data_IF_856831936094
#
_entry.id   IF_856831936094
#
_cell.length_a   1.000
_cell.length_b   1.000
_cell.length_c   1.000
_cell.angle_alpha   90.00
_cell.angle_beta   90.00
_cell.angle_gamma   90.00
#
_symmetry.space_group_name_H-M   'P 1'
#
loop_
_entity.id
_entity.type
_entity.pdbx_description
1 polymer ?
#
# COMPACT_ATOMS: atom_id res chain seq x y z
N UNK A 1 -4.85 6.77 -18.07
CA UNK A 1 -6.42 6.45 -17.83
C UNK A 1 -6.78 7.62 -16.77
N UNK A 2 -5.80 6.73 -15.47
CA UNK A 2 -5.78 7.65 -13.85
C UNK A 2 -5.71 8.98 -14.46
N UNK A 3 -4.22 9.86 -14.92
CA UNK A 3 -4.19 10.80 -14.52
C UNK A 3 -5.47 11.70 -15.66
N UNK A 4 -5.63 11.34 -16.47
CA UNK A 4 -7.16 12.34 -17.19
C UNK A 4 -8.18 12.40 -16.13
N UNK A 5 -8.58 11.24 -15.06
CA UNK A 5 -9.52 11.11 -14.23
C UNK A 5 -9.11 12.15 -12.98
N UNK A 6 -7.35 12.59 -12.49
CA UNK A 6 -7.13 13.50 -11.38
C UNK A 6 -7.51 14.39 -12.01
N UNK A 7 -6.82 14.95 -13.16
CA UNK A 7 -7.32 16.32 -14.15
C UNK A 7 -8.73 16.32 -14.38
N UNK A 8 -9.83 15.70 -14.12
CA UNK A 8 -11.15 15.93 -14.29
C UNK A 8 -11.62 16.18 -13.02
N UNK A 9 -11.02 16.63 -12.07
CA UNK A 9 -11.88 16.17 -10.89
C UNK A 9 -11.07 17.49 -10.13
N UNK A 10 -9.41 18.13 -10.66
CA UNK A 10 -8.84 19.32 -10.59
C UNK A 10 -10.07 20.51 -10.26
N UNK A 11 -10.84 20.62 -11.48
CA UNK A 11 -11.19 21.62 -11.82
C UNK A 11 -12.26 21.85 -10.63
N UNK A 12 -12.88 21.06 -9.67
CA UNK A 12 -13.74 21.43 -8.69
C UNK A 12 -13.13 21.74 -7.86
N UNK A 13 -11.69 21.42 -7.40
CA UNK A 13 -10.89 21.98 -6.22
C UNK A 13 -9.51 22.90 -6.50
N UNK A 14 -9.72 23.25 -7.83
CA UNK A 14 -8.42 24.70 -7.85
C UNK A 14 -9.25 25.58 -8.36
N UNK A 15 -9.42 27.41 -7.54
CA UNK A 15 -9.87 28.56 -7.86
C UNK A 15 -8.69 28.89 -9.02
N UNK A 16 -9.00 29.08 -10.06
CA UNK A 16 -8.28 29.79 -11.14
C UNK A 16 -7.83 30.87 -10.73
N UNK A 17 -8.84 31.96 -9.89
CA UNK A 17 -8.53 33.01 -9.43
C UNK A 17 -7.30 33.28 -8.13
N UNK A 18 -7.36 32.02 -7.83
CA UNK A 18 -6.11 32.04 -7.11
C UNK A 18 -4.63 31.61 -7.30
N UNK A 19 -3.81 31.42 -6.29
CA UNK A 19 -2.61 30.90 -6.33
C UNK A 19 -2.52 29.12 -6.92
N UNK A 20 -2.10 28.99 -8.06
CA UNK A 20 -2.90 27.31 -8.32
C UNK A 20 -1.54 26.54 -7.52
N UNK A 21 0.03 27.25 -7.80
CA UNK A 21 1.14 26.26 -6.80
C UNK A 21 0.67 25.96 -6.22
N UNK A 22 0.06 27.06 -4.62
CA UNK A 22 -0.41 26.52 -3.27
C UNK A 22 -1.57 25.80 -3.11
N UNK A 23 -2.40 25.76 -4.31
CA UNK A 23 -3.62 24.69 -3.87
C UNK A 23 -2.77 23.38 -4.45
N UNK A 24 -2.58 23.12 -5.41
CA UNK A 24 -1.45 22.01 -6.16
C UNK A 24 -0.63 21.36 -4.89
N UNK A 25 -0.30 22.70 -4.11
CA UNK A 25 0.57 21.94 -3.18
C UNK A 25 0.42 20.80 -1.66
N UNK A 26 -1.27 21.78 -1.42
CA UNK A 26 -2.14 21.59 -0.37
C UNK A 26 -3.08 19.82 -0.84
N UNK A 27 -3.18 19.78 -1.91
CA UNK A 27 -4.41 18.76 -2.59
C UNK A 27 -2.81 17.30 -2.83
N UNK A 28 -1.56 17.74 -3.32
CA UNK A 28 -0.71 16.93 -3.02
C UNK A 28 -0.38 16.32 -1.70
N UNK A 29 -0.21 17.19 -0.42
CA UNK A 29 0.37 16.53 0.65
C UNK A 29 -1.00 16.20 1.50
N UNK A 30 -2.52 16.91 1.05
CA UNK A 30 -3.72 15.76 1.70
C UNK A 30 -3.61 14.29 1.14
N UNK A 31 -3.60 14.10 0.15
CA UNK A 31 -3.33 12.85 -0.50
C UNK A 31 -1.99 11.74 -0.09
N UNK A 32 -1.25 12.87 0.11
CA UNK A 32 0.16 11.63 0.57
C UNK A 32 0.58 11.42 2.23
N UNK A 33 -0.10 12.81 3.39
CA UNK A 33 -0.41 12.37 4.72
C UNK A 33 -1.07 11.17 4.86
N UNK A 34 -2.00 11.05 4.76
CA UNK A 34 -3.17 9.68 5.25
C UNK A 34 -2.24 8.81 4.48
N UNK A 35 -2.04 8.78 3.27
CA UNK A 35 -1.47 7.34 2.64
C UNK A 35 0.20 7.02 3.76
N UNK A 36 1.23 7.56 3.90
CA UNK A 36 2.12 7.70 4.59
C UNK A 36 1.77 7.24 6.15
N UNK A 37 0.82 8.22 6.75
CA UNK A 37 0.47 7.58 7.78
C UNK A 37 -0.14 6.13 7.87
N UNK A 38 -0.99 6.18 7.24
CA UNK A 38 -1.29 4.44 7.21
C UNK A 38 -0.16 3.58 6.75
N UNK A 39 0.65 3.79 5.60
CA UNK A 39 1.62 2.68 5.64
C UNK A 39 2.80 2.79 6.63
N UNK A 40 3.00 4.23 7.30
CA UNK A 40 3.76 3.92 8.57
C UNK A 40 3.02 3.61 9.87
N UNK A 41 1.76 3.46 10.22
CA UNK A 41 1.18 2.76 10.89
C UNK A 41 1.07 1.00 10.71
N UNK A 42 0.56 0.86 9.14
CA UNK A 42 1.39 -0.55 9.29
C UNK A 42 2.60 -1.20 9.26
N UNK A 43 3.02 -0.76 9.12
CA UNK A 43 4.86 -0.69 8.88
C UNK A 43 5.26 -0.85 10.46
N UNK A 44 4.59 0.04 11.42
CA UNK A 44 4.88 0.24 13.09
C UNK A 44 3.83 -1.22 13.53
N UNK A 45 2.50 -1.25 13.48
CA UNK A 45 2.08 -2.54 13.73
C UNK A 45 2.63 -3.79 13.03
N UNK A 46 3.10 -3.78 12.45
CA UNK A 46 3.62 -5.15 11.40
C UNK A 46 5.55 -5.14 11.79
N UNK A 47 6.11 -4.02 12.47
CA UNK A 47 7.31 -4.03 13.45
C UNK A 47 7.30 -4.57 14.93
N UNK A 48 6.14 -3.94 15.18
CA UNK A 48 5.31 -4.35 16.39
C UNK A 48 5.04 -5.64 16.39
N UNK A 49 4.30 -6.44 16.00
CA UNK A 49 4.00 -7.97 15.40
C UNK A 49 5.50 -8.28 15.27
N UNK A 50 6.07 -7.30 14.41
CA UNK A 50 7.54 -8.46 14.12
C UNK A 50 8.38 -8.56 15.78
N UNK A 51 8.08 -7.77 16.47
CA UNK A 51 8.90 -7.72 17.86
C UNK A 51 8.24 -8.64 18.65
N UNK A 52 7.39 -9.22 18.17
CA UNK A 52 6.54 -10.78 19.13
C UNK A 52 6.86 -11.39 17.90
N UNK A 53 7.13 -12.05 16.81
CA UNK A 53 7.33 -12.48 15.77
C UNK A 53 9.10 -12.78 15.76
N UNK A 54 9.34 -12.02 16.45
CA UNK A 54 10.71 -12.22 16.25
C UNK A 54 11.06 -13.37 17.64
N UNK A 55 9.91 -13.83 18.49
CA UNK A 55 10.11 -14.87 19.17
C UNK A 55 10.17 -15.98 18.04
N UNK A 56 11.25 -16.88 18.18
CA UNK A 56 11.54 -17.61 16.41
C UNK A 56 10.55 -18.81 16.05
N UNK A 57 10.01 -18.98 17.13
CA UNK A 57 8.83 -19.72 16.97
C UNK A 57 7.65 -19.25 15.13
N UNK A 58 7.08 -17.93 15.68
CA UNK A 58 6.23 -17.54 15.05
C UNK A 58 6.47 -16.62 13.91
N UNK A 59 7.86 -16.29 13.54
CA UNK A 59 8.40 -15.85 12.18
C UNK A 59 8.73 -17.30 11.26
N UNK A 60 8.90 -18.43 12.26
CA UNK A 60 8.99 -19.59 11.18
C UNK A 60 7.57 -20.16 11.12
N UNK A 61 6.91 -20.20 11.57
CA UNK A 61 5.09 -20.35 10.94
C UNK A 61 4.63 -19.50 10.27
N UNK A 62 5.11 -18.69 9.86
CA UNK A 62 4.66 -17.53 8.47
C UNK A 62 5.72 -17.91 7.66
N UNK A 63 7.15 -17.84 7.35
CA UNK A 63 7.82 -18.38 6.64
C UNK A 63 7.11 -20.20 6.03
N UNK A 64 6.53 -20.61 6.65
CA UNK A 64 6.22 -21.98 6.37
C UNK A 64 5.11 -21.89 6.16
N UNK A 65 4.10 -20.50 6.21
CA UNK A 65 2.99 -20.33 5.83
C UNK A 65 3.03 -19.79 4.30
N UNK A 66 4.10 -18.79 4.18
CA UNK A 66 4.09 -18.27 2.84
C UNK A 66 4.57 -19.57 2.04
N UNK A 67 5.67 -20.37 2.22
CA UNK A 67 6.33 -20.97 1.30
C UNK A 67 5.45 -22.21 1.09
N UNK A 68 4.67 -22.96 2.28
CA UNK A 68 3.19 -23.27 1.41
C UNK A 68 2.32 -23.13 0.60
N UNK A 69 1.99 -21.34 0.58
CA UNK A 69 0.89 -21.39 -0.13
C UNK A 69 1.63 -21.11 -1.33
N UNK A 70 3.01 -20.67 -1.65
CA UNK A 70 4.06 -20.55 -2.90
C UNK A 70 4.11 -22.03 -3.22
N UNK A 71 4.20 -23.09 -2.72
CA UNK A 71 3.99 -24.27 -3.29
C UNK A 71 2.90 -24.90 -3.60
N UNK A 72 1.72 -24.35 -2.73
CA UNK A 72 0.68 -24.69 -3.22
C UNK A 72 -0.07 -24.12 -4.62
N UNK A 73 0.03 -22.90 -4.66
CA UNK A 73 0.12 -22.21 -6.53
C UNK A 73 1.09 -22.60 -7.20
N UNK A 74 2.01 -23.34 -6.93
CA UNK A 74 3.20 -24.21 -8.32
C UNK A 74 2.30 -24.92 -8.36
N UNK A 75 1.81 -25.89 -7.32
CA UNK A 75 1.12 -27.58 -7.29
C UNK A 75 0.27 -26.95 -8.22
N UNK A 76 -0.90 -25.98 -8.26
CA UNK A 76 -1.88 -25.49 -8.36
C UNK A 76 -1.64 -24.93 -10.54
N UNK A 77 -0.53 -24.29 -10.67
CA UNK A 77 -0.51 -24.18 -11.60
C UNK A 77 0.31 -25.16 -12.71
N UNK A 78 1.09 -26.06 -11.76
CA UNK A 78 1.84 -27.34 -12.39
C UNK A 78 0.22 -28.28 -12.79
N UNK A 79 -0.75 -28.23 -12.24
CA UNK A 79 -2.13 -29.06 -12.51
C UNK A 79 -2.86 -28.03 -13.54
N UNK A 80 -2.85 -26.97 -13.81
CA UNK A 80 -3.17 -26.68 -14.80
C UNK A 80 -3.06 -26.61 -16.12
N UNK A 81 -1.57 -27.02 -16.28
CA UNK A 81 -0.83 -26.83 -17.35
C UNK A 81 -0.86 -28.79 -17.86
N UNK A 82 -2.18 -29.09 -17.50
CA UNK A 82 -2.41 -30.46 -17.94
C UNK A 82 -3.29 -30.71 -18.33
#
# INVERSE_FOLDING_TARGET
KSLLMFVAILPQFVDPAAPVGFQMLILAALSIVPEFCILLGYGLLASSARQWATEPRYARMTDRCAGSLVLLAGILVASVNR
#
